data_IF_388201287227
#
_entry.id   IF_388201287227
#
_cell.length_a   1.000
_cell.length_b   1.000
_cell.length_c   1.000
_cell.angle_alpha   90.00
_cell.angle_beta   90.00
_cell.angle_gamma   90.00
#
_symmetry.space_group_name_H-M   'P 1'
#
loop_
_entity.id
_entity.type
_entity.pdbx_description
1 polymer ?
#
# COMPACT_ATOMS: atom_id res chain seq x y z
N UNK A 1 -16.50 27.59 -7.96
CA UNK A 1 -16.55 26.05 -7.63
C UNK A 1 -14.60 25.88 -6.87
N UNK A 2 -13.65 25.97 -8.31
CA UNK A 2 -12.06 25.27 -8.12
C UNK A 2 -11.86 26.25 -6.61
N UNK A 3 -12.19 27.12 -6.21
CA UNK A 3 -10.97 27.70 -4.95
C UNK A 3 -11.20 27.13 -3.81
N UNK A 4 -12.76 26.21 -3.85
CA UNK A 4 -13.15 25.20 -2.78
C UNK A 4 -12.39 24.07 -3.05
N UNK A 5 -12.29 23.27 -3.89
CA UNK A 5 -11.19 22.44 -4.10
C UNK A 5 -10.16 22.80 -4.20
N UNK A 6 -8.98 23.63 -4.53
CA UNK A 6 -8.01 23.53 -3.89
C UNK A 6 -7.90 23.94 -2.68
N UNK A 7 -8.68 24.93 -1.79
CA UNK A 7 -8.53 24.68 -0.37
C UNK A 7 -8.46 23.36 0.41
N UNK A 8 -9.89 22.69 -0.04
CA UNK A 8 -9.79 20.82 0.02
C UNK A 8 -8.48 19.86 -0.19
N UNK A 9 -7.79 20.42 -1.41
CA UNK A 9 -6.86 19.89 -1.83
C UNK A 9 -5.59 20.02 -1.22
N UNK A 10 -5.36 20.93 -0.34
CA UNK A 10 -4.24 21.61 0.14
C UNK A 10 -4.12 21.57 1.52
N UNK A 11 -5.68 21.48 2.19
CA UNK A 11 -5.49 20.39 3.48
C UNK A 11 -5.56 19.11 3.42
N UNK A 12 -5.82 18.05 2.55
CA UNK A 12 -5.91 16.90 2.55
C UNK A 12 -4.40 16.53 2.22
N UNK A 13 -3.68 17.38 1.58
CA UNK A 13 -2.11 17.21 1.72
C UNK A 13 -1.53 17.72 2.51
N UNK A 14 -2.06 18.60 3.51
CA UNK A 14 -0.85 19.22 4.46
C UNK A 14 -1.34 18.08 5.31
N UNK A 15 -2.32 17.43 5.65
CA UNK A 15 -2.52 16.30 6.90
C UNK A 15 -1.88 15.44 6.13
N UNK A 16 -1.79 14.81 4.95
CA UNK A 16 -1.05 13.73 4.80
C UNK A 16 0.43 13.57 4.97
N UNK A 17 1.05 14.80 4.71
CA UNK A 17 2.46 15.23 4.97
C UNK A 17 2.75 14.75 6.64
N UNK A 18 1.92 15.85 7.30
CA UNK A 18 1.72 15.27 8.75
C UNK A 18 1.71 14.03 9.40
N UNK A 19 0.70 13.13 8.88
CA UNK A 19 0.63 11.80 9.05
C UNK A 19 1.96 11.17 8.67
N UNK A 20 2.40 11.30 7.82
CA UNK A 20 3.86 10.40 6.82
C UNK A 20 4.94 10.83 7.93
N UNK A 21 5.12 12.35 8.56
CA UNK A 21 6.29 12.66 9.53
C UNK A 21 5.88 11.51 10.50
N UNK A 22 4.71 11.64 11.25
CA UNK A 22 4.24 11.46 12.62
C UNK A 22 4.67 10.15 12.96
N UNK A 23 4.67 9.39 11.76
CA UNK A 23 4.77 7.61 11.34
C UNK A 23 3.26 7.04 12.18
N UNK A 24 2.21 7.73 12.32
CA UNK A 24 0.70 7.74 12.27
C UNK A 24 0.11 6.33 11.73
N UNK A 25 0.31 5.38 13.16
CA UNK A 25 0.02 3.80 12.46
C UNK A 25 -1.47 4.05 11.23
N UNK A 26 -1.36 3.67 10.81
CA UNK A 26 -2.91 3.24 9.63
C UNK A 26 -3.62 1.75 10.11
N UNK A 27 -4.17 1.53 10.98
CA UNK A 27 -4.10 -0.21 11.30
C UNK A 27 -5.52 -0.62 10.33
N UNK A 28 -6.05 0.45 9.94
CA UNK A 28 -7.00 -0.33 8.82
C UNK A 28 -6.65 -0.38 7.47
N UNK A 29 -5.24 0.75 7.09
CA UNK A 29 -4.79 0.78 6.07
C UNK A 29 -4.12 -0.60 5.71
N UNK A 30 -3.53 -0.64 6.99
CA UNK A 30 -2.60 -2.09 7.00
C UNK A 30 -3.52 -3.57 6.94
N UNK A 31 -4.58 -3.53 7.25
CA UNK A 31 -5.50 -4.61 7.15
C UNK A 31 -5.79 -5.20 5.67
N UNK A 32 -6.53 -3.27 5.04
CA UNK A 32 -7.17 -3.57 3.83
C UNK A 32 -5.48 -4.00 2.59
N UNK A 33 -4.66 -3.73 2.62
CA UNK A 33 -3.20 -3.49 2.17
C UNK A 33 -2.84 -5.30 2.67
N UNK A 34 -3.37 -5.74 3.78
CA UNK A 34 -3.12 -7.49 3.80
C UNK A 34 -3.99 -8.18 2.85
N UNK A 35 -5.21 -7.39 3.35
CA UNK A 35 -6.34 -8.64 2.42
C UNK A 35 -6.29 -8.38 0.61
N UNK A 36 -5.97 -7.36 0.29
CA UNK A 36 -5.48 -6.83 -1.07
C UNK A 36 -4.16 -7.69 -1.44
N UNK A 37 -3.54 -7.70 -0.72
CA UNK A 37 -2.32 -8.53 -0.91
C UNK A 37 -2.11 -10.08 -0.90
N UNK A 38 -3.04 -10.86 0.26
CA UNK A 38 -3.49 -12.12 0.27
C UNK A 38 -4.24 -13.12 -0.56
N UNK A 39 -5.36 -11.96 -1.36
CA UNK A 39 -5.88 -12.54 -2.23
C UNK A 39 -6.77 -11.83 -3.47
N UNK A 40 -5.62 -11.12 -3.81
CA UNK A 40 -5.34 -10.57 -5.08
C UNK A 40 -4.08 -10.96 -5.61
N UNK A 41 -2.43 -10.19 -5.40
CA UNK A 41 -1.35 -10.24 -6.02
C UNK A 41 -0.54 -11.11 -5.33
N UNK A 42 -0.61 -12.11 -3.94
CA UNK A 42 -0.03 -13.28 -3.94
C UNK A 42 -0.83 -14.26 -4.58
N UNK A 43 -2.15 -14.49 -5.02
CA UNK A 43 -2.32 -16.20 -5.74
C UNK A 43 -2.14 -15.65 -7.44
N UNK A 44 -2.14 -14.26 -7.42
CA UNK A 44 -1.81 -13.80 -9.01
C UNK A 44 -0.29 -14.22 -9.81
N UNK A 45 0.55 -13.67 -8.83
CA UNK A 45 2.08 -14.24 -8.40
C UNK A 45 2.26 -15.46 -8.55
N UNK A 46 1.60 -16.73 -7.87
CA UNK A 46 2.10 -17.98 -7.43
C UNK A 46 1.50 -18.59 -8.64
N UNK A 47 0.53 -18.21 -9.43
CA UNK A 47 -0.50 -18.27 -10.68
C UNK A 47 0.49 -18.35 -11.43
N UNK A 48 1.33 -17.55 -11.74
CA UNK A 48 2.13 -17.20 -12.96
C UNK A 48 3.80 -17.75 -12.62
N UNK A 49 3.70 -18.43 -11.43
CA UNK A 49 5.03 -19.04 -11.46
C UNK A 49 6.36 -18.78 -11.89
N UNK A 50 7.27 -19.38 -12.79
CA UNK A 50 8.52 -19.19 -12.93
C UNK A 50 8.67 -17.55 -13.51
N UNK A 51 7.70 -17.24 -14.16
CA UNK A 51 7.87 -15.66 -14.81
C UNK A 51 7.76 -14.67 -13.15
N UNK A 52 7.44 -15.22 -12.22
CA UNK A 52 7.70 -14.26 -11.26
C UNK A 52 8.77 -14.75 -10.36
N UNK A 53 9.36 -15.58 -10.47
CA UNK A 53 10.23 -16.82 -9.17
C UNK A 53 11.06 -15.64 -8.79
N UNK A 54 11.72 -14.47 -8.76
CA UNK A 54 12.51 -13.50 -8.63
C UNK A 54 11.82 -12.41 -7.58
N UNK A 55 10.12 -12.34 -7.60
CA UNK A 55 9.50 -11.91 -7.04
C UNK A 55 8.83 -12.57 -5.50
N UNK A 56 8.71 -13.82 -6.24
CA UNK A 56 9.00 -14.82 -4.26
C UNK A 56 9.92 -15.00 -3.92
N UNK A 57 11.19 -15.30 -4.76
CA UNK A 57 12.14 -15.53 -4.09
C UNK A 57 12.79 -13.88 -3.19
N UNK A 58 12.48 -12.69 -3.34
CA UNK A 58 12.99 -11.62 -2.85
C UNK A 58 11.64 -11.67 -1.42
N UNK A 59 10.62 -12.27 -1.77
CA UNK A 59 9.48 -11.49 -0.51
C UNK A 59 9.88 -12.98 0.69
N UNK A 60 10.33 -14.30 0.35
CA UNK A 60 10.97 -14.85 0.80
C UNK A 60 12.10 -14.45 1.59
N UNK A 61 13.22 -14.11 0.91
CA UNK A 61 14.29 -13.20 1.56
C UNK A 61 14.13 -12.21 2.67
N UNK A 62 12.57 -11.57 2.42
CA UNK A 62 12.53 -10.29 3.07
C UNK A 62 11.10 -10.72 4.51
N UNK A 63 11.04 -11.53 4.26
CA UNK A 63 10.16 -12.37 5.21
C UNK A 63 8.57 -11.87 5.25
N UNK A 64 8.10 -11.30 3.76
CA UNK A 64 6.67 -11.05 3.73
C UNK A 64 5.84 -12.39 3.19
N UNK A 65 6.33 -13.45 3.16
CA UNK A 65 6.30 -14.71 2.71
C UNK A 65 5.55 -15.22 4.29
#
# INVERSE_FOLDING_TARGET
MEKHVVKRTRRASVRLIRELQGKKKHPVQCFCHGIIFRLGIRPFVMKKGAAYAGVVRKWKKRKIF
#
